data_IF_005599479274
#
_entry.id   IF_005599479274
#
_cell.length_a   1.000
_cell.length_b   1.000
_cell.length_c   1.000
_cell.angle_alpha   90.00
_cell.angle_beta   90.00
_cell.angle_gamma   90.00
#
_symmetry.space_group_name_H-M   'P 1'
#
loop_
_entity.id
_entity.type
_entity.pdbx_description
1 polymer ?
#
# COMPACT_ATOMS: atom_id res chain seq x y z
N UNK A 1 86.46 -14.89 14.49
CA UNK A 1 85.74 -15.63 14.01
C UNK A 1 84.30 -15.47 14.57
N UNK A 2 83.27 -15.30 13.47
CA UNK A 2 81.84 -14.97 13.57
C UNK A 2 81.10 -13.77 13.76
N UNK A 3 80.78 -13.09 13.02
CA UNK A 3 79.64 -11.56 13.62
C UNK A 3 78.48 -12.08 13.30
N UNK A 4 78.06 -11.73 14.56
CA UNK A 4 76.28 -12.11 14.77
C UNK A 4 75.39 -11.31 14.45
N UNK A 5 74.73 -11.25 13.58
CA UNK A 5 73.25 -10.59 12.60
C UNK A 5 72.30 -10.74 13.71
N UNK A 6 71.74 -10.26 14.01
CA UNK A 6 70.08 -9.78 14.14
C UNK A 6 69.83 -8.34 14.16
N UNK A 7 68.87 -7.64 13.46
CA UNK A 7 67.93 -7.89 12.97
C UNK A 7 66.33 -7.70 13.45
N UNK A 8 65.95 -6.63 13.83
CA UNK A 8 64.28 -5.54 13.75
C UNK A 8 63.49 -7.05 14.31
N UNK A 9 62.93 -5.79 15.39
CA UNK A 9 61.45 -5.74 15.13
C UNK A 9 60.71 -4.42 15.78
N UNK A 10 60.60 -3.75 14.70
CA UNK A 10 59.49 -2.77 14.59
C UNK A 10 58.11 -3.22 15.19
N UNK A 11 57.66 -3.32 16.10
CA UNK A 11 56.32 -4.02 16.59
C UNK A 11 55.49 -2.80 15.62
N UNK A 12 54.37 -2.97 14.42
CA UNK A 12 53.87 -2.64 14.13
C UNK A 12 52.52 -2.86 14.67
N UNK A 13 51.75 -1.67 15.73
CA UNK A 13 50.60 -2.21 16.09
C UNK A 13 49.50 -1.69 15.31
N UNK A 14 48.01 -3.19 15.48
CA UNK A 14 47.34 -3.20 14.38
C UNK A 14 46.00 -2.79 15.26
N UNK A 15 45.73 -1.64 14.57
CA UNK A 15 44.51 -1.12 15.13
C UNK A 15 43.54 -1.81 14.43
N UNK A 16 43.16 -2.83 14.64
CA UNK A 16 41.61 -2.88 14.20
C UNK A 16 40.28 -1.75 14.37
N UNK A 17 40.26 -1.04 13.46
CA UNK A 17 38.97 -0.24 13.38
C UNK A 17 37.99 -0.99 13.13
N UNK A 18 37.26 -1.84 14.22
CA UNK A 18 35.64 -2.32 14.10
C UNK A 18 34.54 -1.02 13.38
N UNK A 19 34.62 -1.14 12.14
CA UNK A 19 33.20 -0.32 11.34
C UNK A 19 32.08 -1.38 11.31
N UNK A 20 31.74 -1.39 12.80
CA UNK A 20 30.10 -1.20 13.31
C UNK A 20 29.54 -0.52 11.72
N UNK A 21 29.53 -0.90 10.62
CA UNK A 21 28.58 -0.59 9.23
C UNK A 21 27.19 -0.74 9.41
N UNK A 22 26.60 0.87 10.32
CA UNK A 22 25.15 0.83 10.23
C UNK A 22 24.06 0.35 9.17
N UNK A 23 23.99 -0.96 8.87
CA UNK A 23 23.00 -1.10 8.11
C UNK A 23 21.89 -0.39 7.45
N UNK A 24 22.17 0.42 6.66
CA UNK A 24 20.94 1.32 6.79
C UNK A 24 19.69 0.57 5.91
N UNK A 25 18.73 0.47 6.47
CA UNK A 25 17.50 0.05 6.35
C UNK A 25 16.84 0.59 4.86
N UNK A 26 17.03 -0.49 3.89
CA UNK A 26 16.80 -0.16 2.43
C UNK A 26 15.15 -0.22 2.97
N UNK A 27 14.76 0.97 2.12
CA UNK A 27 13.51 1.20 1.90
C UNK A 27 12.65 0.45 0.61
N UNK A 28 11.58 -0.12 0.96
CA UNK A 28 10.84 -1.20 0.18
C UNK A 28 10.13 -0.39 -0.13
N UNK A 29 9.36 -0.42 -1.64
CA UNK A 29 8.23 0.17 -3.11
C UNK A 29 7.56 -0.98 -2.60
N UNK A 30 6.20 -0.96 -2.02
CA UNK A 30 5.37 -1.84 -2.07
C UNK A 30 4.29 -1.94 -3.28
N UNK A 31 4.57 -1.01 -4.66
CA UNK A 31 3.27 -0.80 -5.70
C UNK A 31 2.19 -0.54 -5.18
N UNK A 32 2.21 0.17 -4.80
CA UNK A 32 0.89 0.85 -3.60
C UNK A 32 1.14 2.47 -3.56
N UNK A 33 -0.20 2.93 -3.86
CA UNK A 33 -0.43 4.23 -3.86
C UNK A 33 -1.63 4.64 -2.81
N UNK A 34 -1.23 5.87 -1.88
CA UNK A 34 -2.24 5.99 -1.26
C UNK A 34 -2.54 7.82 -1.83
N UNK A 35 -3.71 7.75 -2.22
CA UNK A 35 -3.93 9.33 -2.41
C UNK A 35 -2.86 9.83 -3.20
N UNK A 36 -2.04 9.08 -3.88
CA UNK A 36 -1.19 9.30 -5.09
C UNK A 36 -0.18 9.45 -4.49
N UNK A 37 0.51 8.98 -3.31
CA UNK A 37 1.87 9.14 -2.22
C UNK A 37 2.05 7.64 -2.82
N UNK A 38 3.45 6.91 -2.97
CA UNK A 38 3.76 5.97 -2.85
C UNK A 38 3.87 5.44 -1.29
N UNK A 39 3.45 3.95 -1.09
CA UNK A 39 3.24 3.23 0.17
C UNK A 39 4.95 2.31 0.29
N UNK A 40 5.38 2.64 1.38
CA UNK A 40 7.01 2.13 1.45
C UNK A 40 7.06 1.34 2.85
N UNK A 41 7.81 0.74 2.80
CA UNK A 41 8.26 0.45 4.48
C UNK A 41 8.23 1.40 5.48
N UNK A 42 8.72 3.12 4.71
CA UNK A 42 9.02 4.12 5.90
C UNK A 42 7.55 4.85 6.78
N UNK A 43 6.86 4.89 5.42
CA UNK A 43 5.67 5.14 5.98
C UNK A 43 4.23 4.43 5.91
N UNK A 44 4.40 3.22 5.88
CA UNK A 44 3.40 2.18 6.07
C UNK A 44 2.50 2.54 7.55
N UNK A 45 3.56 2.61 8.11
CA UNK A 45 3.13 2.38 10.01
C UNK A 45 2.53 3.80 9.96
N UNK A 46 2.34 4.40 8.72
CA UNK A 46 1.59 5.99 9.71
C UNK A 46 0.84 6.16 8.23
N UNK A 47 -0.17 5.93 7.41
CA UNK A 47 -1.25 6.02 6.82
C UNK A 47 -1.77 7.23 7.29
N UNK A 48 -1.58 8.88 6.99
CA UNK A 48 -2.54 9.66 7.64
C UNK A 48 -1.94 11.01 6.78
N UNK A 49 -3.14 11.80 6.73
CA UNK A 49 -2.60 13.36 6.04
C UNK A 49 -1.35 13.91 6.37
N UNK A 50 -0.11 13.55 7.14
CA UNK A 50 0.89 14.37 6.94
C UNK A 50 2.13 13.22 6.05
N UNK A 51 1.78 12.04 6.02
CA UNK A 51 2.56 11.38 5.07
C UNK A 51 1.90 11.43 3.63
N UNK A 52 0.62 11.33 3.72
CA UNK A 52 -0.39 11.16 2.62
C UNK A 52 -1.21 12.85 2.08
N UNK A 53 -0.42 13.31 1.46
CA UNK A 53 -1.12 14.96 2.09
C UNK A 53 -2.65 14.76 1.05
N UNK A 54 -2.98 14.25 0.41
CA UNK A 54 -3.88 14.06 -0.46
C UNK A 54 -4.92 13.31 -0.11
N UNK A 55 -5.23 12.55 0.73
CA UNK A 55 -5.71 11.85 1.80
C UNK A 55 -6.91 12.55 1.83
N UNK A 56 -6.83 13.86 2.69
CA UNK A 56 -7.78 14.23 3.23
C UNK A 56 -8.69 13.28 3.89
N UNK A 57 -7.98 12.61 5.27
CA UNK A 57 -9.18 11.82 6.40
C UNK A 57 -9.41 12.74 7.25
N UNK A 58 -10.55 12.21 7.50
CA UNK A 58 -11.24 12.93 8.48
C UNK A 58 -10.92 12.41 9.88
N UNK A 59 -11.29 13.02 11.20
CA UNK A 59 -10.84 12.82 12.58
C UNK A 59 -11.52 12.00 12.77
N UNK A 60 -10.79 10.41 13.33
CA UNK A 60 -11.48 9.29 13.96
C UNK A 60 -11.80 8.25 13.29
N UNK A 61 -11.08 8.10 11.88
CA UNK A 61 -10.95 7.47 10.52
C UNK A 61 -9.71 6.59 10.90
N UNK A 62 -9.20 5.35 10.63
CA UNK A 62 -7.63 4.67 10.55
C UNK A 62 -7.78 3.93 9.90
N UNK A 63 -6.68 4.11 9.18
CA UNK A 63 -6.12 2.92 8.30
C UNK A 63 -4.71 2.42 8.26
N UNK A 64 -4.52 1.66 8.32
CA UNK A 64 -3.22 0.67 8.72
C UNK A 64 -3.34 -0.28 7.32
N UNK A 65 -2.06 -0.79 7.04
CA UNK A 65 -1.68 -1.81 6.25
C UNK A 65 -0.24 -2.47 7.11
N UNK A 66 -0.58 -3.83 6.72
CA UNK A 66 0.02 -5.07 7.00
C UNK A 66 0.22 -5.27 6.06
N UNK A 67 1.81 -5.39 5.91
CA UNK A 67 2.24 -5.70 4.77
C UNK A 67 2.66 -7.20 4.49
N UNK A 68 3.08 -8.26 5.66
CA UNK A 68 3.02 -9.58 6.00
C UNK A 68 1.71 -10.17 4.97
N UNK A 69 0.76 -9.62 5.35
CA UNK A 69 -0.62 -10.01 5.30
C UNK A 69 -1.68 -9.51 3.86
N UNK A 70 -0.72 -8.50 3.63
CA UNK A 70 -1.03 -7.61 2.56
C UNK A 70 -2.76 -7.11 2.33
N UNK A 71 -2.96 -6.79 3.62
CA UNK A 71 -3.84 -6.80 4.16
C UNK A 71 -4.12 -4.91 4.90
N UNK A 72 -5.29 -4.24 4.14
CA UNK A 72 -5.67 -2.72 4.98
C UNK A 72 -6.66 -3.20 5.59
N UNK A 73 -6.62 -2.40 6.72
CA UNK A 73 -8.00 -2.13 7.43
C UNK A 73 -8.27 -0.48 7.84
N UNK A 74 -9.37 -0.57 7.14
CA UNK A 74 -10.44 0.73 7.36
C UNK A 74 -11.20 0.62 7.80
N UNK A 75 -10.97 1.58 9.78
CA UNK A 75 -12.17 1.78 10.65
C UNK A 75 -12.59 2.89 10.62
N UNK A 76 -14.04 3.13 10.31
CA UNK A 76 -14.67 4.11 10.36
C UNK A 76 -13.83 5.40 9.45
N UNK A 77 -13.37 5.34 8.26
CA UNK A 77 -12.93 6.07 7.40
C UNK A 77 -13.93 7.11 6.77
N UNK A 78 -13.32 8.39 6.75
CA UNK A 78 -13.73 9.17 6.30
C UNK A 78 -13.02 10.05 5.14
N UNK A 79 -12.86 9.96 4.29
CA UNK A 79 -12.04 10.93 3.19
C UNK A 79 -12.37 11.56 2.05
N UNK A 80 -11.89 12.35 1.93
CA UNK A 80 -11.87 13.14 0.45
C UNK A 80 -10.77 13.33 -0.18
N UNK A 81 -10.34 12.57 -1.14
CA UNK A 81 -9.04 12.69 -2.22
C UNK A 81 -9.39 13.84 -3.17
N UNK A 82 -8.49 13.96 -3.66
CA UNK A 82 -8.28 15.28 -4.74
C UNK A 82 -7.15 14.56 -5.52
N UNK A 83 -7.63 15.15 -7.08
CA UNK A 83 -6.92 14.56 -8.23
C UNK A 83 -5.92 13.44 -8.09
N UNK A 84 -6.20 12.42 -7.13
CA UNK A 84 -5.46 11.35 -7.59
C UNK A 84 -6.41 10.15 -6.94
N UNK A 85 -6.17 8.86 -7.18
CA UNK A 85 -6.76 7.74 -6.55
C UNK A 85 -6.52 7.85 -5.22
N UNK A 86 -7.93 6.94 -4.61
CA UNK A 86 -8.02 6.98 -3.13
C UNK A 86 -6.79 5.84 -3.33
N UNK A 87 -6.89 4.35 -3.39
CA UNK A 87 -5.80 3.24 -3.53
C UNK A 87 -5.25 3.06 -5.21
N UNK A 88 -4.48 3.07 -5.35
CA UNK A 88 -4.14 2.22 -6.55
C UNK A 88 -2.98 1.12 -6.38
N UNK A 89 -3.46 -0.37 -6.69
CA UNK A 89 -2.18 -1.48 -6.15
C UNK A 89 -2.02 -1.50 -7.68
N UNK A 90 -0.68 -1.55 -7.87
CA UNK A 90 0.15 -1.21 -9.25
C UNK A 90 0.36 -3.14 -9.60
N UNK A 91 1.16 -3.03 -11.19
CA UNK A 91 1.43 -3.81 -11.82
C UNK A 91 2.57 -4.52 -11.29
N UNK A 92 3.44 -3.16 -10.26
CA UNK A 92 4.58 -3.50 -9.58
C UNK A 92 4.25 -4.08 -8.70
N UNK A 93 3.25 -4.21 -7.92
CA UNK A 93 3.07 -4.57 -6.60
C UNK A 93 3.37 -6.02 -6.78
N UNK A 94 3.45 -7.03 -5.24
CA UNK A 94 3.60 -8.02 -5.48
C UNK A 94 2.30 -8.81 -6.02
N UNK A 95 2.90 -10.06 -6.11
CA UNK A 95 1.90 -10.80 -7.19
C UNK A 95 1.53 -11.40 -5.69
N UNK A 96 0.38 -11.30 -5.00
CA UNK A 96 -0.68 -11.75 -4.01
C UNK A 96 -1.92 -11.16 -4.20
N UNK A 97 -2.35 -11.97 -3.53
CA UNK A 97 -4.31 -11.58 -3.14
C UNK A 97 -4.22 -10.32 -1.94
N UNK A 98 -4.56 -9.33 -2.31
CA UNK A 98 -4.51 -7.97 -1.11
C UNK A 98 -6.08 -8.10 -0.38
N UNK A 99 -6.03 -7.49 0.60
CA UNK A 99 -6.94 -7.33 1.47
C UNK A 99 -7.63 -5.83 1.98
N UNK A 100 -8.81 -5.87 1.56
CA UNK A 100 -9.53 -4.30 2.75
C UNK A 100 -10.37 -5.09 3.54
N UNK A 101 -9.78 -5.25 5.04
CA UNK A 101 -10.90 -5.37 6.08
C UNK A 101 -11.52 -4.15 6.57
N UNK A 102 -12.68 -4.10 6.50
CA UNK A 102 -13.61 -3.00 6.95
C UNK A 102 -14.18 -3.43 7.85
N UNK A 103 -13.71 -2.10 8.80
CA UNK A 103 -14.62 -2.28 10.03
C UNK A 103 -15.54 -0.68 10.75
N UNK A 104 -16.85 -0.92 11.09
CA UNK A 104 -18.19 -0.05 10.88
C UNK A 104 -17.98 1.02 9.54
N UNK A 105 -18.23 1.92 9.58
CA UNK A 105 -18.72 2.41 8.14
C UNK A 105 -17.78 3.48 7.79
N UNK A 106 -17.17 3.04 6.56
CA UNK A 106 -16.26 3.60 5.54
C UNK A 106 -16.81 4.77 4.11
N UNK A 107 -16.88 5.58 4.38
CA UNK A 107 -17.16 6.48 2.81
C UNK A 107 -15.68 7.13 2.37
N UNK A 108 -15.36 7.01 1.26
CA UNK A 108 -14.71 7.54 0.40
C UNK A 108 -15.08 8.50 -1.00
N UNK A 109 -15.01 9.48 -0.84
CA UNK A 109 -15.24 10.64 -1.98
C UNK A 109 -13.53 10.94 -2.67
N UNK A 110 -13.97 10.39 -4.15
CA UNK A 110 -12.79 10.88 -5.16
C UNK A 110 -13.16 11.84 -6.19
N UNK A 111 -12.21 12.69 -6.17
CA UNK A 111 -13.13 14.48 -6.55
C UNK A 111 -11.87 14.28 -7.89
N UNK A 112 -11.70 14.10 -9.18
CA UNK A 112 -10.59 14.02 -10.24
C UNK A 112 -9.57 13.06 -10.62
N UNK A 113 -10.09 12.09 -9.56
CA UNK A 113 -9.28 10.95 -10.58
C UNK A 113 -10.07 9.61 -11.19
N UNK A 114 -9.34 9.41 -12.10
CA UNK A 114 -10.27 8.17 -12.86
C UNK A 114 -10.45 6.95 -12.46
N UNK A 115 -9.98 6.47 -11.21
CA UNK A 115 -11.32 5.71 -10.06
C UNK A 115 -10.97 5.85 -8.89
N UNK A 116 -11.87 5.11 -7.60
CA UNK A 116 -11.64 5.96 -6.03
C UNK A 116 -10.36 4.44 -5.97
N UNK A 117 -11.15 3.23 -6.05
CA UNK A 117 -10.09 2.54 -6.15
C UNK A 117 -9.72 1.55 -7.61
N UNK A 118 -8.44 1.68 -8.01
CA UNK A 118 -7.89 0.58 -8.68
C UNK A 118 -6.50 -0.28 -8.25
N UNK A 119 -6.49 -1.46 -9.35
CA UNK A 119 -6.40 -2.44 -8.86
C UNK A 119 -5.61 -3.61 -10.05
N UNK A 120 -4.60 -3.63 -10.20
CA UNK A 120 -3.69 -5.17 -10.82
C UNK A 120 -3.28 -6.16 -10.62
N UNK A 121 -3.95 -6.53 -9.09
CA UNK A 121 -3.83 -7.55 -8.28
C UNK A 121 -5.34 -8.17 -7.80
N UNK A 122 -5.35 -9.33 -7.31
CA UNK A 122 -6.92 -9.51 -6.81
C UNK A 122 -7.07 -8.79 -5.38
N UNK A 123 -8.26 -8.65 -5.26
CA UNK A 123 -8.78 -7.65 -4.29
C UNK A 123 -10.03 -8.35 -3.44
N UNK A 124 -9.48 -8.49 -2.25
CA UNK A 124 -10.73 -8.66 -1.26
C UNK A 124 -11.32 -7.90 -0.61
N UNK A 125 -12.23 -7.47 -0.52
CA UNK A 125 -13.39 -6.79 -0.02
C UNK A 125 -14.12 -7.52 1.25
N UNK A 126 -13.64 -7.23 2.71
CA UNK A 126 -13.98 -8.03 3.88
C UNK A 126 -14.32 -7.67 4.47
N UNK A 127 -14.74 -7.88 5.95
CA UNK A 127 -15.09 -7.46 7.38
C UNK A 127 -16.45 -7.16 7.58
N UNK A 128 -16.90 -6.95 9.40
CA UNK A 128 -17.70 -6.49 9.93
C UNK A 128 -18.39 -4.99 9.66
N UNK A 129 -17.83 -4.68 8.64
CA UNK A 129 -18.40 -3.16 8.19
C UNK A 129 -18.95 -2.41 6.43
N UNK A 130 -18.68 -1.54 6.53
CA UNK A 130 -19.11 -1.49 4.79
C UNK A 130 -18.33 -0.16 4.30
N UNK A 131 -18.47 -0.23 2.82
CA UNK A 131 -17.76 0.64 2.12
C UNK A 131 -18.31 1.39 1.36
N UNK A 132 -18.48 2.46 1.48
CA UNK A 132 -19.07 3.85 0.23
C UNK A 132 -17.71 4.07 -1.05
N UNK A 133 -17.83 4.81 -2.15
CA UNK A 133 -17.15 4.89 -2.41
C UNK A 133 -17.52 5.63 -3.63
N UNK A 134 -17.54 7.13 -3.86
CA UNK A 134 -18.48 8.15 -4.40
C UNK A 134 -16.81 8.46 -5.18
N UNK A 135 -17.26 8.75 -6.83
CA UNK A 135 -16.24 9.35 -7.64
C UNK A 135 -16.69 9.96 -8.86
N UNK A 136 -16.36 10.98 -9.46
CA UNK A 136 -16.74 11.46 -10.54
C UNK A 136 -16.40 10.79 -11.69
N UNK A 137 -16.03 9.69 -12.11
CA UNK A 137 -15.46 8.80 -13.02
C UNK A 137 -15.72 7.57 -12.48
N UNK A 138 -14.72 6.25 -12.38
CA UNK A 138 -14.93 5.23 -11.71
C UNK A 138 -15.07 4.80 -10.12
N UNK A 139 -16.36 4.26 -9.48
CA UNK A 139 -15.75 3.80 -7.89
C UNK A 139 -14.66 3.00 -8.19
N UNK A 140 -14.67 1.73 -8.47
CA UNK A 140 -13.36 0.64 -8.49
C UNK A 140 -13.09 -0.39 -10.17
N UNK A 141 -12.15 0.16 -10.01
CA UNK A 141 -11.59 -0.52 -11.61
C UNK A 141 -10.82 -1.24 -11.73
N UNK A 142 -10.79 -2.55 -12.38
CA UNK A 142 -9.96 -3.90 -11.87
C UNK A 142 -9.33 -4.04 -13.70
N UNK A 143 -7.98 -4.29 -13.58
CA UNK A 143 -7.13 -4.04 -15.10
C UNK A 143 -7.02 -5.83 -15.36
N UNK A 144 -6.67 -6.76 -14.77
CA UNK A 144 -6.62 -7.99 -15.19
C UNK A 144 -6.88 -8.76 -13.97
N UNK A 145 -7.55 -8.76 -12.62
CA UNK A 145 -7.60 -9.88 -12.43
C UNK A 145 -9.24 -10.03 -11.13
N UNK A 146 -9.18 -10.04 -10.12
CA UNK A 146 -10.40 -10.67 -9.45
C UNK A 146 -10.65 -9.35 -7.94
N UNK A 147 -12.42 -8.92 -8.50
CA UNK A 147 -12.34 -8.49 -7.36
C UNK A 147 -13.37 -9.23 -6.34
N UNK A 148 -13.24 -9.44 -5.36
CA UNK A 148 -14.60 -10.21 -4.05
C UNK A 148 -14.74 -9.25 -3.52
N UNK A 149 -16.20 -9.49 -3.09
CA UNK A 149 -16.92 -8.86 -1.74
C UNK A 149 -17.49 -10.15 -1.31
N UNK A 150 -16.78 -10.07 -0.21
CA UNK A 150 -17.05 -11.29 0.85
C UNK A 150 -18.01 -10.33 2.37
N UNK A 151 -19.01 -11.26 2.72
CA UNK A 151 -19.73 -10.76 3.47
C UNK A 151 -19.83 -9.54 4.22
N UNK A 152 -19.99 -8.49 3.13
CA UNK A 152 -19.93 -7.20 3.76
C UNK A 152 -20.50 -6.31 2.80
N UNK A 153 -21.01 -4.94 2.75
CA UNK A 153 -21.36 -4.10 2.05
C UNK A 153 -20.59 -3.48 1.01
N UNK A 154 -20.73 -3.45 0.35
CA UNK A 154 -19.63 -2.29 -0.86
C UNK A 154 -21.10 -1.53 -1.89
N UNK A 155 -21.14 0.45 -1.54
CA UNK A 155 -21.77 0.97 -2.86
C UNK A 155 -20.90 1.52 -2.92
N UNK A 156 -20.60 1.40 -4.28
CA UNK A 156 -20.12 2.42 -5.86
C UNK A 156 -20.63 3.04 -6.58
N UNK A 157 -20.21 4.38 -6.27
CA UNK A 157 -20.84 5.77 -7.32
C UNK A 157 -19.64 5.97 -7.94
N UNK A 158 -20.44 6.30 -9.29
CA UNK A 158 -19.28 6.95 -10.21
C UNK A 158 -20.46 7.39 -11.55
N UNK A 159 -19.69 7.14 -12.82
CA UNK A 159 -20.46 7.46 -14.05
C UNK A 159 -20.31 5.95 -14.20
N UNK A 160 -19.65 5.07 -13.60
CA UNK A 160 -19.48 3.65 -13.21
C UNK A 160 -19.17 3.22 -12.09
N UNK A 161 -19.84 2.16 -11.25
CA UNK A 161 -19.58 1.52 -10.03
C UNK A 161 -18.91 0.96 -10.21
N UNK A 162 -18.60 -0.30 -10.39
CA UNK A 162 -17.78 -1.17 -11.29
C UNK A 162 -17.11 -1.52 -12.57
N UNK A 163 -15.81 -1.64 -12.25
CA UNK A 163 -15.36 -1.42 -14.36
C UNK A 163 -14.75 -2.83 -14.45
N UNK A 164 -14.34 -3.29 -14.93
CA UNK A 164 -12.76 -4.31 -15.62
C UNK A 164 -12.68 -3.02 -16.54
N UNK A 165 -11.48 -3.20 -17.10
CA UNK A 165 -10.38 -1.71 -17.89
C UNK A 165 -11.14 -1.99 -19.42
N UNK A 166 -10.78 -3.58 -20.20
CA UNK A 166 -11.11 -3.86 -20.94
C UNK A 166 -11.63 -5.14 -21.68
N UNK A 167 -12.34 -5.64 -20.29
CA UNK A 167 -13.18 -6.72 -20.03
C UNK A 167 -12.84 -8.02 -20.60
N UNK A 168 -11.60 -8.17 -21.26
CA UNK A 168 -10.81 -9.22 -22.10
C UNK A 168 -9.55 -9.91 -21.36
N UNK A 169 -9.04 -9.29 -20.55
CA UNK A 169 -7.81 -9.47 -19.56
C UNK A 169 -7.91 -10.36 -18.33
N UNK A 170 -9.07 -10.74 -18.17
CA UNK A 170 -9.43 -12.00 -16.81
C UNK A 170 -9.88 -10.92 -16.07
N UNK A 171 -10.98 -9.92 -15.89
CA UNK A 171 -11.07 -9.23 -14.86
C UNK A 171 -12.66 -9.73 -14.11
N UNK A 172 -12.82 -9.99 -12.74
CA UNK A 172 -13.68 -10.60 -12.36
C UNK A 172 -14.43 -9.79 -11.49
N UNK A 173 -15.74 -9.98 -11.09
CA UNK A 173 -16.66 -9.95 -9.72
C UNK A 173 -16.98 -11.00 -8.86
N UNK A 174 -16.68 -11.30 -8.43
CA UNK A 174 -17.32 -12.20 -7.35
C UNK A 174 -18.03 -11.91 -5.69
N UNK A 175 -19.17 -12.33 -5.71
CA UNK A 175 -20.13 -11.56 -4.64
C UNK A 175 -19.94 -12.77 -3.54
N UNK A 176 -19.53 -12.88 -2.33
CA UNK A 176 -19.77 -13.91 -1.28
C UNK A 176 -20.25 -13.59 -0.33
N UNK A 177 -22.09 -13.42 0.07
CA UNK A 177 -22.75 -13.39 0.61
C UNK A 177 -23.62 -14.71 1.25
#
# INVERSE_FOLDING_TARGET
MKKTTTLSKMSTLFIVLLTCGAMTAQITNYGIYIAGTELTSDNAGAINNTNFPSLGLAEGGTITYDHSEKTFTLTGVTANVDSARFMRISDSAEEADYTINLVGTNAITNNGGTATIATYRNLIVEGSGSLKVTSDDCGILIYNDTLTIKNTTVEAKGVWGFVGWDGSSGEHLIIEN
#
